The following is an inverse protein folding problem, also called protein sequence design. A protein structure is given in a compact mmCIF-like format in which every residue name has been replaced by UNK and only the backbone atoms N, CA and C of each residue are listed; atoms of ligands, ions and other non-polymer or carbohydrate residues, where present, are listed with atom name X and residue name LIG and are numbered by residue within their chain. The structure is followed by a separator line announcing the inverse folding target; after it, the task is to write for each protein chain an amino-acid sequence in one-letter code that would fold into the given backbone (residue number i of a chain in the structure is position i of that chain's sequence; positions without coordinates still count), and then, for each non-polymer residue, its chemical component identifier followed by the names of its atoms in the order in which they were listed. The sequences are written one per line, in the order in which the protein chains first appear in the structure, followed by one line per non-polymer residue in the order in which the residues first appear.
data_IF_854816577481
#
_entry.id   IF_854816577481
#
_cell.length_a   1.000
_cell.length_b   1.000
_cell.length_c   1.000
_cell.angle_alpha   90.00
_cell.angle_beta   90.00
_cell.angle_gamma   90.00
#
_symmetry.space_group_name_H-M   'P 1'
#
loop_
_entity.id
_entity.type
_entity.pdbx_description
1 polymer ?
#
# COMPACT_ATOMS: atom_id res chain seq x y z
N UNK A 1 -1.30 -8.51 -13.31
CA UNK A 1 -2.72 -7.34 -12.38
C UNK A 1 -3.01 -6.02 -13.70
N UNK A 2 -1.84 -5.65 -14.44
CA UNK A 2 -2.22 -4.18 -15.10
C UNK A 2 -3.33 -4.53 -16.24
N UNK A 3 -3.10 -5.77 -16.61
CA UNK A 3 -3.82 -5.83 -17.93
C UNK A 3 -5.18 -6.23 -17.21
N UNK A 4 -5.28 -7.14 -16.18
CA UNK A 4 -6.55 -7.90 -16.18
C UNK A 4 -6.46 -7.99 -14.34
N UNK A 5 -6.90 -7.11 -13.63
CA UNK A 5 -7.13 -7.10 -12.19
C UNK A 5 -8.35 -7.44 -11.73
N UNK A 6 -8.97 -7.88 -12.38
CA UNK A 6 -10.54 -8.62 -12.29
C UNK A 6 -9.85 -9.87 -12.14
N UNK A 7 -8.96 -10.69 -12.44
CA UNK A 7 -8.45 -12.05 -11.93
C UNK A 7 -7.79 -12.01 -11.08
N UNK A 8 -7.62 -10.72 -10.27
CA UNK A 8 -6.38 -10.83 -8.73
C UNK A 8 -6.81 -9.81 -8.17
N UNK A 9 -8.14 -8.88 -7.90
CA UNK A 9 -9.01 -8.36 -7.17
C UNK A 9 -10.34 -8.27 -7.53
N UNK A 10 -10.95 -9.70 -6.77
CA UNK A 10 -12.11 -9.96 -6.62
C UNK A 10 -12.87 -8.59 -6.47
N UNK A 11 -14.17 -8.90 -7.17
CA UNK A 11 -15.73 -7.64 -7.02
C UNK A 11 -15.94 -7.61 -5.52
N UNK A 12 -15.75 -5.98 -5.83
CA UNK A 12 -16.31 -5.31 -4.16
C UNK A 12 -14.46 -5.21 -3.23
N UNK A 13 -13.27 -5.52 -3.79
CA UNK A 13 -12.38 -5.16 -3.20
C UNK A 13 -11.50 -4.33 -3.77
N UNK A 14 -10.18 -3.60 -3.54
CA UNK A 14 -9.32 -2.88 -3.62
C UNK A 14 -7.54 -3.60 -3.07
N UNK A 15 -6.74 -3.51 -4.21
CA UNK A 15 -5.69 -3.51 -3.53
C UNK A 15 -5.34 -2.22 -2.90
N UNK A 16 -4.46 -2.38 -2.17
CA UNK A 16 -3.99 -0.98 -0.95
C UNK A 16 -2.93 -0.87 -1.23
N UNK A 17 -2.49 0.73 -2.32
CA UNK A 17 -0.88 0.53 -3.21
C UNK A 17 -0.68 1.95 -1.79
N UNK A 18 0.78 1.79 -2.17
CA UNK A 18 2.02 3.15 -1.70
C UNK A 18 1.55 3.81 -2.72
N UNK A 19 2.17 4.94 -1.75
CA UNK A 19 2.26 6.37 -2.84
C UNK A 19 2.96 6.43 -4.18
N UNK A 20 3.64 5.81 -4.01
CA UNK A 20 4.41 6.02 -5.58
C UNK A 20 3.69 5.21 -7.04
N UNK A 21 2.65 4.29 -6.53
CA UNK A 21 1.91 4.02 -8.06
C UNK A 21 0.92 5.03 -8.18
N UNK A 22 0.47 5.25 -9.21
CA UNK A 22 -0.29 6.00 -10.16
C UNK A 22 -2.18 5.08 -9.58
N UNK A 23 -2.52 6.28 -9.37
CA UNK A 23 -4.42 5.57 -8.55
C UNK A 23 -4.94 4.94 -9.64
N UNK A 24 -5.50 3.97 -9.62
CA UNK A 24 -6.52 2.98 -10.63
C UNK A 24 -7.64 2.48 -9.93
N UNK A 25 -8.24 2.29 -10.82
CA UNK A 25 -9.80 1.48 -10.64
C UNK A 25 -9.75 0.56 -9.22
N UNK A 26 -8.68 -0.09 -9.44
CA UNK A 26 -8.58 -1.63 -8.84
C UNK A 26 -7.73 -1.21 -7.39
N UNK A 27 -7.14 0.13 -7.01
CA UNK A 27 -6.06 0.44 -6.61
C UNK A 27 -6.90 1.25 -5.23
N UNK A 28 -6.53 1.37 -3.75
CA UNK A 28 -6.59 2.55 -3.15
C UNK A 28 -5.76 2.81 -2.18
N UNK A 29 -5.42 3.97 -2.32
CA UNK A 29 -4.46 4.98 -1.83
C UNK A 29 -4.34 5.91 -1.13
N UNK A 30 -3.61 6.47 -0.40
CA UNK A 30 -4.15 7.95 0.41
C UNK A 30 -3.99 9.04 -0.29
N UNK A 31 -5.11 10.10 0.04
CA UNK A 31 -5.08 10.89 -0.01
C UNK A 31 -3.95 12.31 -0.32
N UNK A 32 -3.53 12.89 -1.32
CA UNK A 32 -2.06 13.89 -1.51
C UNK A 32 -2.24 14.47 -0.50
N UNK A 33 -1.35 15.30 -0.14
CA UNK A 33 -1.34 16.12 1.26
C UNK A 33 -1.02 17.66 0.59
N UNK A 34 -1.27 17.79 -0.68
CA UNK A 34 -1.17 18.86 -1.82
C UNK A 34 -2.37 20.29 -0.96
N UNK A 35 -3.47 19.79 -0.43
CA UNK A 35 -4.71 20.48 -0.16
C UNK A 35 -4.71 19.93 1.56
N UNK A 36 -5.45 21.05 2.06
CA UNK A 36 -5.85 20.93 3.56
C UNK A 36 -6.83 19.54 3.93
N UNK A 37 -6.41 18.27 4.10
CA UNK A 37 -7.74 17.39 3.77
C UNK A 37 -8.82 17.85 4.25
N UNK A 38 -10.35 17.01 3.84
CA UNK A 38 -11.30 17.32 4.68
C UNK A 38 -11.08 16.33 5.58
N UNK A 39 -12.11 16.16 7.00
CA UNK A 39 -12.02 15.29 7.76
C UNK A 39 -12.85 14.19 7.49
N UNK A 40 -13.78 13.50 6.53
CA UNK A 40 -13.54 12.13 5.40
C UNK A 40 -11.89 11.74 5.08
N UNK A 41 -11.42 12.53 4.27
CA UNK A 41 -9.95 12.24 3.80
C UNK A 41 -8.90 12.05 5.24
N UNK A 42 -8.86 12.65 5.79
CA UNK A 42 -8.13 12.32 7.20
C UNK A 42 -8.23 11.34 7.61
N UNK A 43 -9.59 11.03 8.10
CA UNK A 43 -10.24 9.56 8.79
C UNK A 43 -9.67 8.13 7.79
N UNK A 44 -9.98 8.41 6.31
CA UNK A 44 -9.97 7.37 5.29
C UNK A 44 -8.00 7.14 5.46
N UNK A 45 -7.60 8.46 5.38
CA UNK A 45 -5.55 7.90 4.92
C UNK A 45 -5.66 7.46 6.74
N UNK A 46 -6.20 7.60 7.28
CA UNK A 46 -5.66 6.99 8.83
C UNK A 46 -6.01 5.51 9.10
N UNK A 47 -7.43 5.45 8.78
CA UNK A 47 -7.75 4.20 8.16
C UNK A 47 -6.56 2.95 7.49
N UNK A 48 -6.17 3.77 6.05
CA UNK A 48 -5.46 3.23 4.76
C UNK A 48 -4.32 2.65 5.83
N UNK A 49 -3.41 4.35 6.45
CA UNK A 49 -2.08 3.67 7.32
C UNK A 49 -2.28 2.63 8.07
N UNK A 50 -2.96 2.20 8.56
CA UNK A 50 -3.36 1.21 10.16
C UNK A 50 -3.17 0.11 9.19
N UNK A 51 -4.28 -0.32 8.40
CA UNK A 51 -3.80 -1.16 7.34
C UNK A 51 -2.47 -1.58 7.18
N UNK A 52 -2.15 -0.65 6.41
CA UNK A 52 -0.11 -0.45 5.70
C UNK A 52 0.77 -0.96 6.66
N UNK A 53 0.86 -0.11 8.02
CA UNK A 53 1.42 -0.59 8.91
C UNK A 53 1.61 -2.27 9.46
N UNK A 54 0.45 -2.99 9.55
CA UNK A 54 0.06 -4.47 9.64
C UNK A 54 0.61 -4.98 8.44
N UNK A 55 0.78 -4.77 7.60
CA UNK A 55 1.53 -5.09 6.52
C UNK A 55 3.42 -5.24 6.42
N UNK A 56 3.76 -3.84 6.87
CA UNK A 56 4.90 -3.45 7.36
C UNK A 56 5.43 -4.29 8.29
N UNK A 57 4.65 -4.32 9.56
CA UNK A 57 5.22 -5.80 10.43
C UNK A 57 4.93 -6.65 9.87
N UNK A 58 4.32 -7.53 9.13
CA UNK A 58 4.28 -8.60 9.10
C UNK A 58 5.93 -8.92 7.81
N UNK A 59 5.66 -7.95 7.12
CA UNK A 59 6.92 -8.21 6.06
C UNK A 59 8.28 -7.88 7.48
N UNK A 60 8.36 -7.38 8.47
CA UNK A 60 9.67 -6.70 9.51
C UNK A 60 9.69 -8.04 10.18
N UNK A 61 8.81 -8.62 10.26
CA UNK A 61 8.81 -9.62 11.27
C UNK A 61 10.06 -10.95 10.02
N UNK A 62 9.03 -11.41 8.71
CA UNK A 62 9.51 -12.17 7.75
C UNK A 62 11.12 -11.70 7.19
N UNK A 63 10.92 -10.59 7.34
CA UNK A 63 12.83 -10.20 6.99
C UNK A 63 13.64 -10.48 7.82
N UNK A 64 13.34 -9.98 9.35
CA UNK A 64 14.36 -10.74 10.49
C UNK A 64 14.75 -12.41 10.37
N UNK A 65 13.36 -13.09 10.46
CA UNK A 65 13.82 -14.28 10.43
C UNK A 65 13.62 -15.07 9.19
N UNK A 66 14.01 -14.92 8.24
CA UNK A 66 14.64 -14.89 6.86
C UNK A 66 15.38 -14.12 6.24
N UNK A 67 16.49 -13.74 6.86
CA UNK A 67 17.67 -13.01 6.23
C UNK A 67 18.06 -13.46 4.75
N UNK A 68 17.50 -14.01 4.24
CA UNK A 68 17.93 -14.11 2.74
C UNK A 68 16.90 -13.10 1.81
N UNK A 69 15.49 -12.64 2.88
CA UNK A 69 14.85 -11.61 2.09
C UNK A 69 15.11 -10.03 2.44
N UNK A 70 16.57 -9.87 3.32
CA UNK A 70 17.32 -8.46 3.38
C UNK A 70 17.79 -8.03 1.95
N UNK A 71 18.27 -9.00 1.27
CA UNK A 71 19.17 -8.67 0.18
C UNK A 71 18.97 -8.09 -1.01
N UNK A 72 17.59 -8.10 -1.13
CA UNK A 72 16.77 -7.90 -2.68
C UNK A 72 15.90 -6.37 -2.43
N UNK A 73 15.51 -5.91 -1.01
CA UNK A 73 14.21 -5.11 -0.70
C UNK A 73 15.42 -3.72 -1.02
N UNK A 74 16.15 -3.48 -0.68
CA UNK A 74 16.69 -1.81 -0.39
C UNK A 74 16.69 -1.17 -1.11
N UNK A 75 16.71 -1.48 -2.87
CA UNK A 75 16.31 -0.95 -3.73
C UNK A 75 14.92 -0.02 -3.97
N UNK A 76 13.82 -0.77 -3.07
CA UNK A 76 12.18 -0.21 -3.35
C UNK A 76 11.76 0.42 -2.75
N UNK A 77 12.81 1.00 -1.84
CA UNK A 77 12.16 1.85 -0.35
C UNK A 77 13.03 3.46 -0.91
N UNK A 78 13.75 3.75 -1.71
CA UNK A 78 14.42 5.00 -1.92
C UNK A 78 14.11 5.77 -3.44
N UNK A 79 12.68 4.78 -4.05
CA UNK A 79 12.24 5.22 -4.81
C UNK A 79 10.91 5.78 -5.06
#
# INVERSE_FOLDING_TARGET
IYLHPEQWVPGGTYLIADAAYPLRTYLMKAYSNYDTPTHKERYFNKTLSSMQMIIERAFGILKERWKILLNEIEEIFYL
#
